data_IF_867091530162
#
_entry.id   IF_867091530162
#
_cell.length_a   1.000
_cell.length_b   1.000
_cell.length_c   1.000
_cell.angle_alpha   90.00
_cell.angle_beta   90.00
_cell.angle_gamma   90.00
#
_symmetry.space_group_name_H-M   'P 1'
#
loop_
_entity.id
_entity.type
_entity.pdbx_description
1 polymer ?
#
# COMPACT_ATOMS: atom_id res chain seq x y z
N UNK A 1 -15.37 15.98 5.24
CA UNK A 1 -14.36 14.68 5.38
C UNK A 1 -12.99 14.18 4.83
N UNK A 2 -12.24 14.14 4.45
CA UNK A 2 -11.29 13.45 3.12
C UNK A 2 -10.91 11.96 3.62
N UNK A 3 -10.48 11.71 4.40
CA UNK A 3 -10.85 10.00 4.57
C UNK A 3 -11.96 9.79 5.19
N UNK A 4 -12.75 8.51 4.73
CA UNK A 4 -13.74 7.68 4.59
C UNK A 4 -13.55 6.65 5.55
N UNK A 5 -13.59 6.25 7.10
CA UNK A 5 -13.40 5.09 7.48
C UNK A 5 -14.26 4.16 6.87
N UNK A 6 -13.70 3.10 6.82
CA UNK A 6 -14.38 1.82 6.78
C UNK A 6 -15.75 2.00 7.50
N UNK A 7 -16.83 1.19 7.26
CA UNK A 7 -18.37 1.25 7.93
C UNK A 7 -18.26 0.49 9.34
N UNK A 8 -19.08 0.74 10.12
CA UNK A 8 -19.06 0.32 11.52
C UNK A 8 -18.98 -1.62 11.70
N UNK A 9 -18.74 -2.10 10.67
CA UNK A 9 -18.38 -3.46 10.52
C UNK A 9 -17.38 -3.26 10.48
N UNK A 10 -15.90 -2.39 10.53
CA UNK A 10 -14.94 -2.61 10.34
C UNK A 10 -13.92 -2.48 11.19
N UNK A 11 -13.52 -3.16 12.10
CA UNK A 11 -13.18 -3.48 13.66
C UNK A 11 -11.11 -3.01 14.05
N UNK A 12 -11.03 -2.35 12.44
CA UNK A 12 -9.47 -2.35 12.71
C UNK A 12 -9.15 -0.70 13.22
N UNK A 13 -7.87 -0.60 12.79
CA UNK A 13 -7.37 0.73 13.07
C UNK A 13 -7.69 2.03 12.60
N UNK A 14 -8.95 2.71 12.85
CA UNK A 14 -9.03 4.01 12.42
C UNK A 14 -7.71 4.87 12.29
N UNK A 15 -7.85 5.70 11.12
CA UNK A 15 -6.82 6.63 11.92
C UNK A 15 -8.09 7.91 12.53
N UNK A 16 -7.51 8.30 13.70
CA UNK A 16 -7.62 9.27 14.57
C UNK A 16 -6.75 10.93 14.44
N UNK A 17 -7.62 11.84 13.82
CA UNK A 17 -6.57 13.23 13.66
C UNK A 17 -6.07 13.80 14.84
N UNK A 18 -6.88 13.25 15.78
CA UNK A 18 -6.09 13.49 17.27
C UNK A 18 -4.82 13.30 17.71
N UNK A 19 -4.70 11.88 17.07
CA UNK A 19 -3.41 11.08 17.39
C UNK A 19 -2.31 11.60 16.30
N UNK A 20 -2.97 12.37 15.04
CA UNK A 20 -1.65 12.78 14.06
C UNK A 20 -1.23 11.84 13.32
N UNK A 21 -2.02 10.98 12.78
CA UNK A 21 -1.40 9.66 12.61
C UNK A 21 -2.05 10.30 10.64
N UNK A 22 -0.81 10.25 9.39
CA UNK A 22 -0.68 10.32 8.30
C UNK A 22 -1.86 9.23 8.06
N UNK A 23 -2.08 9.08 6.35
CA UNK A 23 -2.65 7.76 5.99
C UNK A 23 -1.89 7.31 4.88
N UNK A 24 -1.79 6.59 4.44
CA UNK A 24 -0.84 5.96 3.77
C UNK A 24 -2.07 4.44 2.85
N UNK A 25 -2.46 4.73 1.97
CA UNK A 25 -3.55 3.58 0.77
C UNK A 25 -2.38 3.00 -0.43
N UNK A 26 -1.93 1.84 -0.51
CA UNK A 26 -1.36 1.60 -1.75
C UNK A 26 -2.16 0.25 -2.40
N UNK A 27 -1.83 0.32 -3.47
CA UNK A 27 -2.32 -0.66 -4.35
C UNK A 27 -1.51 -1.26 -5.80
N UNK A 28 -1.44 -2.75 -6.27
CA UNK A 28 -0.78 -2.60 -6.75
C UNK A 28 -1.74 -3.71 -8.33
N UNK A 29 -1.84 -3.71 -9.28
CA UNK A 29 -1.93 -4.22 -10.29
C UNK A 29 -0.97 -5.30 -11.39
N UNK A 30 -1.23 -6.23 -11.13
CA UNK A 30 -0.31 -7.02 -12.33
C UNK A 30 -1.40 -8.06 -12.31
N UNK A 31 -1.33 -8.59 -13.66
CA UNK A 31 -2.61 -9.46 -13.99
C UNK A 31 -1.89 -10.87 -14.42
N UNK A 32 -0.64 -11.07 -14.94
CA UNK A 32 -0.02 -11.98 -15.56
C UNK A 32 0.46 -13.23 -14.26
N UNK A 33 1.38 -14.64 -14.91
CA UNK A 33 1.86 -15.45 -14.43
C UNK A 33 3.17 -15.31 -13.89
N UNK A 34 3.57 -16.37 -13.07
CA UNK A 34 5.12 -16.50 -12.70
C UNK A 34 6.19 -16.45 -14.37
N UNK A 35 5.36 -17.16 -15.03
CA UNK A 35 6.00 -17.57 -16.32
C UNK A 35 5.50 -16.14 -17.17
N UNK A 36 4.66 -16.27 -17.15
CA UNK A 36 4.30 -14.59 -18.12
C UNK A 36 3.26 -13.74 -17.47
N UNK A 37 4.12 -12.58 -16.87
CA UNK A 37 3.72 -11.64 -16.39
C UNK A 37 3.48 -10.70 -17.12
N UNK A 38 1.97 -10.12 -16.84
CA UNK A 38 1.89 -9.08 -17.48
C UNK A 38 2.10 -7.43 -16.72
N UNK A 39 1.87 -6.24 -17.79
CA UNK A 39 2.39 -5.12 -17.53
C UNK A 39 1.79 -4.75 -16.02
N UNK A 40 2.68 -4.37 -15.08
CA UNK A 40 1.88 -4.15 -14.03
C UNK A 40 1.87 -2.62 -13.77
N UNK A 41 0.57 -1.47 -12.30
CA UNK A 41 1.22 -0.44 -11.77
C UNK A 41 1.23 -0.55 -10.63
N UNK A 42 1.23 0.32 -10.17
CA UNK A 42 0.54 1.21 -8.58
C UNK A 42 0.06 1.99 -8.52
N UNK A 43 -0.39 2.50 -7.69
CA UNK A 43 -1.20 3.26 -7.22
C UNK A 43 -1.07 3.51 -5.59
N UNK A 44 -0.68 5.13 -5.20
CA UNK A 44 -0.69 5.10 -3.70
C UNK A 44 -1.37 6.32 -3.67
N UNK A 45 -2.08 6.80 -2.26
CA UNK A 45 -2.48 7.84 -2.01
C UNK A 45 -1.78 8.16 -0.61
N UNK A 46 -1.27 9.40 -0.18
CA UNK A 46 -1.39 9.99 1.16
C UNK A 46 -1.90 11.30 1.31
N UNK A 47 -2.40 11.02 2.41
CA UNK A 47 -3.21 12.11 3.08
C UNK A 47 -2.51 12.46 4.93
N UNK A 48 -3.13 13.76 4.83
CA UNK A 48 -2.67 14.30 6.12
C UNK A 48 -3.64 13.66 7.35
N UNK A 49 -3.04 13.95 8.70
CA UNK A 49 -4.14 14.28 9.91
C UNK A 49 -5.21 14.49 9.49
N UNK A 50 -5.64 15.43 9.05
CA UNK A 50 -7.14 16.41 8.83
C UNK A 50 -8.03 15.68 7.65
N UNK A 51 -6.95 14.62 7.04
CA UNK A 51 -7.73 13.91 5.71
C UNK A 51 -7.30 14.83 4.40
N UNK A 52 -6.75 15.75 4.58
CA UNK A 52 -6.12 16.70 3.10
C UNK A 52 -5.17 15.70 2.51
N UNK A 53 -5.27 15.85 0.94
CA UNK A 53 -4.47 14.68 -0.14
C UNK A 53 -2.85 15.47 -0.03
N UNK A 54 -2.17 14.79 -0.13
CA UNK A 54 -0.92 15.59 0.17
C UNK A 54 -0.02 14.48 -1.18
N UNK A 55 -0.21 13.79 -1.10
CA UNK A 55 0.77 13.53 -2.48
C UNK A 55 -0.15 11.85 -3.24
N UNK A 56 0.17 11.62 -4.71
CA UNK A 56 -0.24 10.67 -5.31
C UNK A 56 0.83 9.69 -5.88
N UNK A 57 0.75 8.70 -6.25
CA UNK A 57 1.48 8.13 -7.53
C UNK A 57 0.79 7.14 -8.34
N UNK A 58 0.62 7.28 -9.60
CA UNK A 58 0.31 6.54 -10.21
C UNK A 58 1.08 6.45 -11.35
N UNK A 59 2.09 5.34 -11.28
CA UNK A 59 2.76 4.86 -12.29
C UNK A 59 3.02 3.43 -12.68
N UNK A 60 3.64 2.67 -13.76
CA UNK A 60 3.78 1.69 -14.38
C UNK A 60 4.87 1.09 -13.91
N UNK A 61 5.02 0.03 -13.82
CA UNK A 61 6.62 -1.03 -13.24
C UNK A 61 6.96 -1.90 -14.05
N UNK A 62 6.68 -1.93 -15.17
CA UNK A 62 6.29 -3.36 -15.70
C UNK A 62 6.02 -4.53 -15.88
N UNK A 63 6.69 -5.24 -16.34
CA UNK A 63 5.97 -6.77 -16.34
C UNK A 63 6.42 -7.40 -14.63
N UNK A 64 5.01 -7.40 -14.18
CA UNK A 64 4.52 -7.99 -12.77
C UNK A 64 3.86 -8.66 -12.75
N UNK A 65 3.70 -9.97 -11.66
CA UNK A 65 2.47 -10.71 -10.95
C UNK A 65 2.08 -9.71 -9.92
N UNK A 66 0.81 -10.23 -9.17
CA UNK A 66 0.14 -9.47 -8.93
C UNK A 66 0.71 -8.98 -7.34
N UNK A 67 1.39 -9.92 -6.69
CA UNK A 67 2.04 -10.11 -5.87
C UNK A 67 3.41 -8.95 -5.36
N UNK A 68 3.93 -9.06 -6.63
CA UNK A 68 4.97 -8.33 -6.63
C UNK A 68 4.52 -6.69 -7.11
N UNK A 69 3.59 -6.84 -7.44
CA UNK A 69 3.13 -5.18 -7.88
C UNK A 69 2.36 -4.49 -6.69
N UNK A 70 1.81 -5.39 -5.47
CA UNK A 70 1.21 -5.00 -4.45
C UNK A 70 2.64 -4.47 -3.68
N UNK A 71 3.42 -5.21 -3.18
CA UNK A 71 4.70 -5.29 -2.70
C UNK A 71 5.20 -3.64 -3.22
N UNK A 72 5.53 -3.36 -4.63
CA UNK A 72 6.07 -2.20 -5.31
C UNK A 72 5.25 -1.38 -4.50
N UNK A 73 3.92 -0.98 -4.60
CA UNK A 73 3.15 0.29 -4.01
C UNK A 73 3.52 0.34 -2.66
N UNK A 74 3.27 -0.67 -1.88
CA UNK A 74 4.03 -0.46 -0.34
C UNK A 74 5.14 0.02 -0.67
N UNK A 75 6.34 -0.67 -1.16
CA UNK A 75 7.57 0.45 -0.65
C UNK A 75 7.24 1.39 -1.44
N UNK A 76 6.92 1.82 -2.61
CA UNK A 76 7.17 3.33 -2.58
C UNK A 76 6.52 4.20 -2.12
N UNK A 77 5.00 3.79 -1.88
CA UNK A 77 4.82 4.65 -0.73
C UNK A 77 5.14 4.65 0.60
N UNK A 78 5.55 3.80 1.07
CA UNK A 78 6.82 4.36 2.50
C UNK A 78 8.19 5.05 2.21
N UNK A 79 8.30 4.64 0.79
CA UNK A 79 9.83 5.82 0.81
C UNK A 79 9.00 7.48 0.64
N UNK A 80 7.59 7.85 -0.21
CA UNK A 80 7.10 8.86 -0.48
C UNK A 80 7.01 9.48 1.22
N UNK A 81 6.48 8.64 1.90
CA UNK A 81 6.06 8.83 3.62
C UNK A 81 7.60 9.40 4.00
N UNK A 82 8.29 8.37 3.77
CA UNK A 82 9.49 8.72 4.89
C UNK A 82 10.49 9.52 3.90
N UNK A 83 10.28 10.46 2.70
CA UNK A 83 10.82 11.52 2.03
C UNK A 83 10.02 12.50 2.59
N UNK A 84 9.04 12.62 3.55
CA UNK A 84 8.54 13.85 3.70
C UNK A 84 8.52 14.09 5.32
N UNK A 85 9.22 13.39 5.92
CA UNK A 85 9.58 12.95 7.20
C UNK A 85 8.56 12.77 7.91
N UNK A 86 7.51 11.93 7.51
CA UNK A 86 6.55 11.44 8.62
C UNK A 86 6.91 10.40 9.07
N UNK A 87 6.26 10.54 10.49
CA UNK A 87 6.91 9.42 11.34
C UNK A 87 5.59 8.64 12.13
N UNK A 88 4.44 9.40 12.16
CA UNK A 88 3.36 8.66 12.69
C UNK A 88 2.89 8.30 11.09
N UNK A 89 2.16 6.91 10.77
CA UNK A 89 1.28 6.81 9.60
C UNK A 89 0.41 5.51 10.03
N UNK A 90 -0.59 5.37 9.23
CA UNK A 90 -1.25 3.87 9.10
C UNK A 90 -1.25 3.83 8.20
N UNK A 91 -1.26 2.76 7.28
CA UNK A 91 -1.21 2.17 5.78
C UNK A 91 -2.25 1.23 5.54
N UNK A 92 -3.17 1.26 4.61
CA UNK A 92 -4.34 0.51 4.21
C UNK A 92 -4.05 -0.38 3.38
N UNK A 93 -3.56 -1.46 3.22
CA UNK A 93 -3.69 -2.46 1.84
C UNK A 93 -4.59 -3.36 2.03
N UNK A 94 -5.41 -4.22 0.43
CA UNK A 94 -6.26 -4.30 0.27
C UNK A 94 -5.91 -6.09 -0.17
N UNK A 95 -4.92 -6.33 -0.12
CA UNK A 95 -3.72 -7.71 0.52
C UNK A 95 -3.69 -8.60 1.69
N UNK A 96 -4.55 -9.28 1.59
CA UNK A 96 -4.70 -10.22 2.94
C UNK A 96 -2.93 -10.33 3.31
N UNK A 97 -2.77 -11.22 2.38
CA UNK A 97 -1.59 -11.69 2.21
C UNK A 97 -0.15 -11.27 2.57
N UNK A 98 -0.52 -10.16 2.17
CA UNK A 98 0.70 -8.82 2.29
C UNK A 98 0.72 -8.06 3.45
N UNK A 99 0.02 -8.15 3.79
CA UNK A 99 -0.51 -7.52 5.14
C UNK A 99 -0.26 -9.06 6.32
N UNK A 100 -0.15 -9.51 6.17
CA UNK A 100 0.37 -10.69 6.91
C UNK A 100 1.75 -11.14 6.77
N UNK A 101 2.21 -11.10 6.03
CA UNK A 101 3.58 -11.30 5.55
C UNK A 101 4.28 -10.26 6.07
N UNK A 102 4.26 -8.78 6.49
CA UNK A 102 4.71 -7.67 6.71
C UNK A 102 4.68 -7.61 8.15
N UNK A 103 3.46 -8.10 8.53
CA UNK A 103 3.10 -8.21 10.08
C UNK A 103 3.94 -9.70 10.53
N UNK A 104 4.40 -10.35 9.89
CA UNK A 104 5.12 -11.15 10.44
C UNK A 104 3.80 -12.72 11.05
N UNK A 105 2.72 -12.44 9.96
CA UNK A 105 1.93 -13.35 10.86
C UNK A 105 1.81 -14.53 9.74
N UNK A 106 2.24 -14.53 8.17
CA UNK A 106 2.69 -15.57 7.55
C UNK A 106 4.09 -15.61 6.75
N UNK A 107 4.37 -17.06 5.97
CA UNK A 107 5.65 -16.97 5.41
C UNK A 107 5.56 -16.54 3.85
N UNK A 108 7.02 -16.31 3.84
CA UNK A 108 7.13 -15.30 1.81
C UNK A 108 7.36 -16.47 1.56
N UNK A 109 6.86 -17.43 0.77
CA UNK A 109 7.35 -18.74 -0.19
C UNK A 109 8.27 -18.22 -1.00
N UNK A 110 7.54 -17.36 -1.84
CA UNK A 110 8.34 -16.77 -3.26
C UNK A 110 9.45 -16.22 -3.65
N UNK A 111 10.12 -16.72 -4.18
CA UNK A 111 11.39 -16.19 -4.62
C UNK A 111 11.55 -14.91 -5.05
N UNK A 112 10.55 -14.26 -5.28
CA UNK A 112 10.23 -13.05 -6.49
C UNK A 112 9.89 -11.87 -5.40
N UNK A 113 9.15 -12.63 -4.12
CA UNK A 113 8.74 -11.74 -3.53
C UNK A 113 9.78 -11.33 -2.01
N UNK A 114 10.69 -12.28 -2.03
CA UNK A 114 11.51 -12.24 -0.51
C UNK A 114 12.15 -11.11 -0.58
N UNK A 115 12.80 -10.76 -1.49
CA UNK A 115 13.95 -9.33 -1.71
C UNK A 115 12.84 -8.09 -1.17
N UNK A 116 11.67 -8.16 -1.89
CA UNK A 116 10.46 -7.33 -1.74
C UNK A 116 10.11 -7.46 -0.35
N UNK A 117 9.90 -7.99 0.67
CA UNK A 117 9.06 -8.45 1.63
C UNK A 117 10.89 -7.66 3.02
N UNK A 118 11.79 -7.98 2.44
CA UNK A 118 13.01 -7.56 2.75
C UNK A 118 12.83 -6.01 2.62
N UNK A 119 13.15 -5.32 1.55
CA UNK A 119 12.79 -4.07 1.62
C UNK A 119 11.98 -3.21 2.32
N UNK A 120 10.55 -3.83 2.05
CA UNK A 120 9.04 -2.82 2.69
C UNK A 120 9.57 -3.27 4.33
N UNK A 121 9.87 -4.19 4.69
CA UNK A 121 10.36 -4.62 6.24
C UNK A 121 11.30 -3.55 6.60
N UNK A 122 12.10 -3.16 6.57
CA UNK A 122 13.45 -2.41 6.19
C UNK A 122 12.68 -1.32 6.77
N UNK A 123 12.16 -0.57 5.39
CA UNK A 123 11.54 0.30 5.30
C UNK A 123 10.55 1.03 6.73
N UNK A 124 9.56 -0.25 7.22
CA UNK A 124 8.25 0.17 8.02
C UNK A 124 9.86 -0.07 9.40
N UNK A 125 10.46 -0.24 9.42
CA UNK A 125 11.32 0.06 10.90
C UNK A 125 11.91 1.24 11.05
N UNK A 126 12.22 2.10 9.94
CA UNK A 126 11.98 3.46 9.91
C UNK A 126 11.10 4.34 10.34
N UNK A 127 10.21 3.73 10.80
CA UNK A 127 8.95 4.86 11.35
C UNK A 127 8.62 4.78 12.62
N UNK A 128 8.85 5.32 13.92
CA UNK A 128 8.42 5.46 14.79
C UNK A 128 7.52 4.76 15.70
N UNK A 129 6.05 5.18 14.13
CA UNK A 129 4.98 4.51 15.31
C UNK A 129 4.23 4.25 13.85
N UNK A 130 3.92 3.28 13.15
CA UNK A 130 3.44 2.70 12.47
C UNK A 130 2.92 1.30 12.03
N UNK A 131 1.60 1.74 11.95
CA UNK A 131 0.71 0.31 11.50
C UNK A 131 0.40 0.00 9.94
N UNK A 132 0.47 -1.08 9.75
CA UNK A 132 0.00 -1.93 8.45
C UNK A 132 -1.36 -2.57 8.74
N UNK A 133 -2.46 -2.41 8.20
CA UNK A 133 -3.54 -2.84 8.55
C UNK A 133 -4.02 -3.44 6.60
N UNK A 134 -5.38 -4.33 6.97
CA UNK A 134 -5.99 -5.01 5.50
C UNK A 134 -7.49 -4.25 6.04
N UNK A 135 -7.31 -3.91 4.73
CA UNK A 135 -9.16 -2.91 4.50
C UNK A 135 -9.56 -3.83 2.57
N UNK A 136 -10.94 -3.96 3.09
CA UNK A 136 -11.42 -4.74 1.73
C UNK A 136 -11.09 -3.71 0.40
N UNK A 137 -11.17 -4.20 -0.70
CA UNK A 137 -10.81 -3.55 -1.81
C UNK A 137 -11.96 -2.58 -2.00
N UNK A 138 -12.80 -2.10 -2.12
CA UNK A 138 -14.09 -1.69 -2.00
C UNK A 138 -13.62 -0.03 -1.29
N UNK A 139 -12.44 -0.29 -0.10
CA UNK A 139 -12.70 0.76 0.55
C UNK A 139 -10.97 1.44 0.13
N UNK A 140 -10.13 0.70 -1.10
CA UNK A 140 -9.04 1.09 -1.45
C UNK A 140 -9.34 1.76 -3.15
N UNK A 141 -10.46 2.08 -3.42
CA UNK A 141 -10.72 2.69 -4.71
C UNK A 141 -10.21 3.39 -4.95
N UNK A 142 -9.16 4.61 -4.16
CA UNK A 142 -8.57 5.50 -5.04
C UNK A 142 -7.08 5.09 -5.17
N UNK A 143 -6.39 4.21 -4.57
CA UNK A 143 -5.11 3.39 -4.79
C UNK A 143 -5.72 2.36 -6.12
N UNK A 144 -6.53 1.84 -5.98
CA UNK A 144 -6.62 1.09 -7.08
C UNK A 144 -7.04 1.50 -8.73
N UNK A 145 -7.79 2.85 -8.56
CA UNK A 145 -7.83 3.69 -9.39
C UNK A 145 -6.74 4.11 -10.24
N UNK A 146 -5.73 4.53 -9.50
CA UNK A 146 -4.25 5.03 -9.90
C UNK A 146 -3.81 4.27 -10.26
N UNK A 147 -3.86 2.55 -9.51
CA UNK A 147 -2.90 1.78 -10.43
C UNK A 147 -3.28 1.42 -11.67
N UNK A 148 -4.83 1.57 -11.79
CA UNK A 148 -5.54 0.91 -13.34
C UNK A 148 -4.93 1.92 -14.48
N UNK A 149 -4.92 3.58 -13.95
CA UNK A 149 -4.73 4.31 -14.90
C UNK A 149 -3.57 4.30 -15.35
N UNK A 150 -2.17 3.71 -14.42
CA UNK A 150 -1.18 3.73 -15.26
C UNK A 150 -1.03 2.31 -16.07
N UNK A 151 -1.74 1.58 -16.15
CA UNK A 151 -1.54 0.51 -16.64
C UNK A 151 -1.87 0.97 -18.44
N UNK A 152 -0.74 -0.45 -19.35
CA UNK A 152 -0.45 0.63 -20.43
C UNK A 152 -1.56 0.04 -21.40
N UNK A 153 -2.00 1.05 -22.24
CA UNK A 153 -2.93 0.44 -23.16
C UNK A 153 -4.63 0.65 -22.91
N UNK A 154 -4.63 1.30 -21.30
CA UNK A 154 -6.16 1.44 -20.87
C UNK A 154 -6.27 3.09 -21.13
#
# INVERSE_FOLDING_TARGET
MAFMPPPETYEGDHPQPSKRNYLLKADGSGTGTTDNPAQGAIGVVLRDPDGHLIAEISKPIGPAINTVAEYRALIEGLKLARSRGIQRIRVFLDSELVVEQVNDRAKVGSEQVRPLHAEACSLIKEFPDIRISWIPRKWNAEADALARKALPGR
#
